data_IF_014203801969
#
_entry.id   IF_014203801969
#
_cell.length_a   1.000
_cell.length_b   1.000
_cell.length_c   1.000
_cell.angle_alpha   90.00
_cell.angle_beta   90.00
_cell.angle_gamma   90.00
#
_symmetry.space_group_name_H-M   'P 1'
#
loop_
_entity.id
_entity.type
_entity.pdbx_description
1 polymer ?
#
# COMPACT_ATOMS: atom_id res chain seq x y z
N UNK A 1 12.05 -3.80 22.16
CA UNK A 1 13.23 -3.32 21.54
C UNK A 1 12.17 -2.55 20.53
N UNK A 2 12.20 -1.10 20.37
CA UNK A 2 11.91 0.03 19.71
C UNK A 2 11.14 -0.73 18.14
N UNK A 3 10.41 -0.77 17.87
CA UNK A 3 9.67 -0.78 16.16
C UNK A 3 10.27 -0.51 15.29
N UNK A 4 11.09 0.70 15.68
CA UNK A 4 12.24 1.14 14.53
C UNK A 4 13.50 0.61 14.14
N UNK A 5 14.37 -0.13 15.57
CA UNK A 5 15.88 -1.00 15.17
C UNK A 5 15.08 -2.29 14.89
N UNK A 6 13.74 -3.27 15.22
CA UNK A 6 13.34 -4.06 14.57
C UNK A 6 13.33 -3.62 12.99
N UNK A 7 12.37 -2.49 12.63
CA UNK A 7 12.30 -2.40 11.11
C UNK A 7 13.41 -2.72 9.89
N UNK A 8 14.80 -2.59 11.15
CA UNK A 8 16.17 -2.17 10.41
C UNK A 8 17.00 -3.31 10.05
N UNK A 9 16.60 -4.17 11.20
CA UNK A 9 16.55 -5.78 11.02
C UNK A 9 16.42 -6.39 10.30
N UNK A 10 15.08 -6.46 9.49
CA UNK A 10 14.33 -7.05 8.82
C UNK A 10 15.50 -7.09 7.03
N UNK A 11 14.99 -8.09 6.66
CA UNK A 11 16.20 -8.21 5.15
C UNK A 11 15.28 -8.68 3.85
N UNK A 12 14.01 -9.36 4.45
CA UNK A 12 12.67 -9.60 3.38
C UNK A 12 11.68 -9.08 3.56
N UNK A 13 11.03 -8.68 2.62
CA UNK A 13 10.08 -8.14 2.55
C UNK A 13 8.93 -8.40 1.26
N UNK A 14 7.29 -8.60 1.26
CA UNK A 14 6.99 -9.27 1.13
C UNK A 14 5.64 -7.75 0.08
N UNK A 15 5.39 -7.00 -0.76
CA UNK A 15 4.42 -5.91 -0.62
C UNK A 15 2.63 -6.69 -1.57
N UNK A 16 1.71 -6.82 -0.33
CA UNK A 16 0.50 -6.54 -1.03
C UNK A 16 -0.30 -5.32 -1.22
N UNK A 17 -0.32 -5.57 -2.44
CA UNK A 17 -1.64 -4.63 -2.60
C UNK A 17 -3.22 -4.28 -2.06
N UNK A 18 -3.83 -3.47 -1.52
CA UNK A 18 -4.62 -3.74 -1.06
C UNK A 18 -5.88 -2.15 -1.79
N UNK A 19 -7.18 -2.57 -2.64
CA UNK A 19 -7.58 -1.99 -3.11
C UNK A 19 -9.63 -2.21 -2.69
N UNK A 20 -10.47 -0.67 -2.81
CA UNK A 20 -11.74 -1.25 -2.76
C UNK A 20 -12.27 -2.17 -3.36
N UNK A 21 -13.10 -2.99 -2.62
CA UNK A 21 -13.41 -4.01 -3.45
C UNK A 21 -14.32 -4.04 -4.71
N UNK A 22 -14.47 -2.63 -5.36
CA UNK A 22 -15.24 -2.56 -6.41
C UNK A 22 -13.91 -1.20 -7.00
N UNK A 23 -12.78 -1.75 -7.49
CA UNK A 23 -11.88 -0.51 -7.77
C UNK A 23 -12.05 -0.33 -9.50
N UNK A 24 -11.94 1.69 -9.37
CA UNK A 24 -12.35 1.64 -10.57
C UNK A 24 -10.95 1.39 -11.97
N UNK A 25 -9.77 1.08 -11.59
CA UNK A 25 -8.48 0.80 -11.91
C UNK A 25 -8.46 -0.49 -11.40
N UNK A 26 -8.56 -1.71 -12.44
CA UNK A 26 -8.34 -3.17 -11.79
C UNK A 26 -6.50 -3.64 -11.10
N UNK A 27 -6.79 -4.39 -10.22
CA UNK A 27 -5.73 -4.35 -9.52
C UNK A 27 -4.36 -4.87 -10.15
N UNK A 28 -4.56 -5.76 -11.15
CA UNK A 28 -3.62 -6.33 -11.95
C UNK A 28 -2.67 -5.20 -12.70
N UNK A 29 -3.66 -4.00 -13.02
CA UNK A 29 -2.61 -2.72 -13.86
C UNK A 29 -2.33 -2.04 -12.85
N UNK A 30 -2.63 -1.96 -11.85
CA UNK A 30 -1.46 -1.00 -10.42
C UNK A 30 -0.56 -1.80 -10.55
N UNK A 31 -0.62 -3.27 -10.06
CA UNK A 31 0.26 -4.33 -9.71
C UNK A 31 1.54 -4.63 -10.85
N UNK A 32 1.08 -4.40 -12.07
CA UNK A 32 2.07 -4.07 -13.47
C UNK A 32 2.88 -3.05 -13.40
N UNK A 33 1.92 -1.77 -13.11
CA UNK A 33 2.82 -0.25 -12.74
C UNK A 33 3.54 -0.52 -11.96
N UNK A 34 3.34 -0.52 -10.61
CA UNK A 34 4.37 -1.00 -9.42
C UNK A 34 5.22 -1.68 -9.44
N UNK A 35 5.16 -3.15 -10.13
CA UNK A 35 6.41 -3.61 -10.80
C UNK A 35 7.26 -3.01 -11.52
N UNK A 36 6.54 -2.10 -12.78
CA UNK A 36 7.55 -1.54 -13.69
C UNK A 36 8.29 -0.49 -13.02
N UNK A 37 8.34 0.17 -11.74
CA UNK A 37 8.79 1.14 -11.38
C UNK A 37 9.85 0.57 -10.39
N UNK A 38 8.77 -0.65 -9.95
CA UNK A 38 10.24 -1.03 -8.74
C UNK A 38 11.49 -2.10 -9.65
N UNK A 39 11.15 -2.52 -10.69
CA UNK A 39 11.96 -3.31 -11.43
C UNK A 39 13.70 -2.64 -11.53
N UNK A 40 13.32 -1.24 -12.10
CA UNK A 40 14.94 -0.24 -12.13
C UNK A 40 15.04 -0.35 -11.09
N UNK A 41 14.84 0.30 -9.74
CA UNK A 41 15.10 0.33 -8.25
C UNK A 41 16.59 -0.63 -7.86
N UNK A 42 17.69 -0.42 -7.31
CA UNK A 42 18.07 -0.74 -6.69
C UNK A 42 17.69 -1.84 -5.27
N UNK A 43 17.61 -2.80 -5.64
CA UNK A 43 16.88 -3.63 -4.18
C UNK A 43 18.21 -4.05 -3.10
N UNK A 44 18.25 -3.22 -1.79
CA UNK A 44 18.96 -3.13 -0.84
C UNK A 44 18.88 -4.60 0.49
N UNK A 45 17.39 -4.60 -0.06
CA UNK A 45 16.66 -5.85 0.82
C UNK A 45 15.66 -6.50 -0.04
N UNK A 46 15.49 -7.63 0.06
CA UNK A 46 15.05 -8.45 -0.66
C UNK A 46 13.30 -7.84 -1.12
N UNK A 47 12.83 -7.38 -2.22
CA UNK A 47 11.08 -7.44 -2.01
C UNK A 47 10.67 -7.98 -2.95
N UNK A 48 9.62 -8.80 -2.93
CA UNK A 48 8.71 -9.35 -3.52
C UNK A 48 7.49 -8.72 -3.54
N UNK A 49 7.14 -8.50 -4.90
CA UNK A 49 5.35 -7.81 -4.91
C UNK A 49 4.63 -9.28 -5.05
N UNK A 50 3.79 -8.81 -4.01
CA UNK A 50 2.87 -10.51 -3.98
C UNK A 50 1.96 -10.21 -5.36
N UNK A 51 2.49 -12.00 -6.07
CA UNK A 51 1.10 -11.28 -6.93
C UNK A 51 -0.55 -11.18 -7.23
N UNK A 52 -1.01 -12.70 -7.51
CA UNK A 52 -2.39 -13.34 -7.29
C UNK A 52 -2.63 -13.24 -5.76
N UNK A 53 -3.68 -12.62 -5.09
CA UNK A 53 -4.14 -12.62 -3.68
C UNK A 53 -5.94 -12.12 -3.50
N UNK A 54 -5.94 -13.47 -2.10
CA UNK A 54 -7.64 -13.50 -2.19
C UNK A 54 -8.05 -12.19 -1.89
N UNK A 55 -9.23 -11.98 -2.13
CA UNK A 55 -9.90 -10.93 -1.80
C UNK A 55 -10.28 -10.32 -0.13
N UNK A 56 -10.13 -11.40 0.50
CA UNK A 56 -10.32 -10.99 2.11
C UNK A 56 -8.36 -10.32 2.57
N UNK A 57 -7.73 -10.75 1.41
CA UNK A 57 -6.41 -9.96 1.77
C UNK A 57 -6.38 -8.56 1.21
N UNK A 58 -6.48 -8.80 -0.29
CA UNK A 58 -6.47 -7.19 -1.01
C UNK A 58 -7.73 -6.66 -1.28
N UNK A 59 -8.79 -6.96 -1.03
CA UNK A 59 -10.20 -5.78 -1.33
C UNK A 59 -10.36 -5.40 0.35
N UNK A 60 -11.05 -3.50 0.05
CA UNK A 60 -11.49 -3.43 1.69
C UNK A 60 -12.96 -2.85 0.69
N UNK A 61 -13.91 -2.80 2.07
CA UNK A 61 -15.00 -1.85 2.61
C UNK A 61 -14.68 -0.75 3.00
N UNK A 62 -15.47 0.15 3.24
CA UNK A 62 -15.60 1.18 4.04
C UNK A 62 -15.39 1.05 5.71
N UNK A 63 -15.83 -0.12 6.24
CA UNK A 63 -15.42 -0.58 7.49
C UNK A 63 -14.20 -0.97 8.12
N UNK A 64 -13.60 -2.07 6.88
CA UNK A 64 -12.09 -1.87 7.24
C UNK A 64 -11.26 -1.18 6.17
N UNK A 65 -11.51 0.04 6.23
CA UNK A 65 -10.19 0.21 5.08
C UNK A 65 -9.10 0.97 6.48
N UNK A 66 -7.39 1.15 5.87
CA UNK A 66 -7.24 1.77 7.38
C UNK A 66 -6.83 2.97 6.76
N UNK A 67 -7.01 3.47 5.74
CA UNK A 67 -7.43 5.36 6.11
C UNK A 67 -8.28 5.75 6.69
N UNK A 68 -8.11 6.13 8.18
CA UNK A 68 -9.48 6.53 8.86
C UNK A 68 -9.30 8.29 9.28
N UNK A 69 -10.57 9.00 9.01
CA UNK A 69 -10.43 9.92 9.17
C UNK A 69 -11.17 10.42 10.30
N UNK A 70 -11.42 11.57 11.01
CA UNK A 70 -12.22 11.87 12.07
C UNK A 70 -13.67 12.80 11.35
N UNK A 71 -14.92 12.61 12.23
CA UNK A 71 -15.73 13.04 10.75
C UNK A 71 -15.97 14.80 10.86
N UNK A 72 -15.43 15.38 11.86
CA UNK A 72 -15.66 17.05 12.25
C UNK A 72 -14.27 17.81 11.68
N UNK A 73 -13.20 17.28 11.10
CA UNK A 73 -12.14 18.00 11.12
C UNK A 73 -10.97 17.03 9.99
N UNK A 74 -11.48 16.07 9.32
CA UNK A 74 -10.68 14.96 8.54
C UNK A 74 -9.41 15.09 9.26
N UNK A 75 -9.59 14.87 10.54
CA UNK A 75 -7.63 14.30 10.86
C UNK A 75 -7.66 13.10 11.08
N UNK A 76 -6.48 12.17 10.75
CA UNK A 76 -5.80 11.31 10.57
C UNK A 76 -6.57 10.70 11.84
N UNK A 77 -7.08 9.63 12.13
CA UNK A 77 -7.43 8.69 13.71
C UNK A 77 -6.11 7.65 13.33
N UNK A 78 -5.08 8.31 14.19
CA UNK A 78 -3.91 6.82 14.21
C UNK A 78 -4.20 5.31 14.76
N UNK A 79 -4.83 5.80 16.00
CA UNK A 79 -5.89 4.95 16.99
C UNK A 79 -6.68 4.08 16.44
N UNK A 80 -7.52 4.80 15.55
CA UNK A 80 -8.69 4.11 14.83
C UNK A 80 -8.25 3.28 13.72
N UNK A 81 -7.20 3.49 12.93
CA UNK A 81 -6.52 3.34 11.99
C UNK A 81 -5.75 1.59 12.25
N UNK A 82 -4.82 1.46 13.48
CA UNK A 82 -4.20 0.87 14.18
C UNK A 82 -5.11 -0.57 14.35
N UNK A 83 -6.71 -0.12 15.21
CA UNK A 83 -7.24 -0.89 15.92
C UNK A 83 -8.06 -1.28 14.30
N UNK A 84 -8.29 -0.88 13.27
CA UNK A 84 -8.52 -1.89 11.79
C UNK A 84 -7.43 -2.78 11.35
N UNK A 85 -6.17 -2.25 11.59
CA UNK A 85 -4.95 -3.21 10.81
C UNK A 85 -4.92 -4.32 11.33
N UNK A 86 -4.75 -4.45 13.21
CA UNK A 86 -4.87 -5.21 14.18
C UNK A 86 -6.29 -6.05 13.89
N UNK A 87 -7.21 -6.26 13.12
CA UNK A 87 -7.98 -6.64 13.04
C UNK A 87 -8.53 -7.47 11.38
N UNK A 88 -7.31 -6.82 10.55
CA UNK A 88 -7.27 -7.91 9.17
C UNK A 88 -6.08 -8.65 9.75
N UNK A 89 -5.19 -8.29 10.49
CA UNK A 89 -3.92 -8.90 10.46
C UNK A 89 -4.58 -10.47 10.97
N UNK A 90 -5.41 -10.13 12.15
CA UNK A 90 -5.97 -10.83 12.75
C UNK A 90 -6.59 -12.17 12.73
N UNK A 91 -7.94 -11.43 11.66
CA UNK A 91 -8.78 -12.12 10.64
C UNK A 91 -8.04 -13.18 9.70
N UNK A 92 -6.93 -12.92 9.05
CA UNK A 92 -6.29 -13.16 7.69
C UNK A 92 -5.25 -13.39 7.69
N UNK A 93 -4.18 -14.15 9.40
CA UNK A 93 -3.13 -14.64 9.95
C UNK A 93 -2.59 -15.62 9.28
N UNK A 94 -3.56 -16.75 8.75
CA UNK A 94 -3.40 -17.76 8.18
C UNK A 94 -2.87 -17.22 6.25
N UNK A 95 -3.53 -16.75 6.08
CA UNK A 95 -3.00 -16.74 4.86
C UNK A 95 -1.63 -15.71 4.50
N UNK A 96 -1.92 -14.81 5.55
CA UNK A 96 -0.71 -13.88 5.66
C UNK A 96 0.80 -14.80 5.66
N UNK A 97 0.49 -15.41 7.21
CA UNK A 97 1.74 -16.30 7.29
C UNK A 97 1.97 -17.29 6.00
N UNK A 98 1.12 -17.85 5.44
CA UNK A 98 1.41 -18.61 4.50
C UNK A 98 2.49 -17.56 3.35
N UNK A 99 1.86 -16.74 2.73
CA UNK A 99 2.48 -15.78 2.02
C UNK A 99 3.64 -15.37 2.62
N UNK A 100 4.57 -15.53 3.53
CA UNK A 100 5.50 -15.09 4.19
C UNK A 100 6.48 -16.50 4.31
N UNK A 101 6.11 -17.59 4.19
CA UNK A 101 6.57 -18.90 4.38
C UNK A 101 7.22 -19.48 3.16
N UNK A 102 5.96 -18.66 2.08
CA UNK A 102 6.11 -19.68 0.63
C UNK A 102 7.40 -18.48 0.10
N UNK A 103 7.00 -17.23 0.36
CA UNK A 103 8.45 -16.44 0.10
C UNK A 103 9.37 -16.13 0.79
N UNK A 104 9.20 -17.09 2.04
CA UNK A 104 11.05 -16.97 2.86
C UNK A 104 11.25 -15.12 3.34
N UNK A 105 10.23 -15.04 3.60
CA UNK A 105 9.98 -13.55 4.11
C UNK A 105 10.32 -12.86 5.61
N UNK A 106 10.47 -11.72 6.47
CA UNK A 106 10.98 -11.43 7.41
C UNK A 106 9.55 -10.81 7.66
N UNK A 107 9.21 -10.14 6.61
CA UNK A 107 8.01 -8.77 7.16
C UNK A 107 7.28 -8.52 5.66
N UNK A 108 6.43 -8.08 5.68
CA UNK A 108 5.04 -7.61 4.93
C UNK A 108 4.59 -6.49 5.17
N UNK A 109 4.59 -5.77 3.58
CA UNK A 109 4.23 -3.95 3.69
C UNK A 109 2.95 -4.46 2.81
N UNK A 110 2.09 -3.91 3.52
CA UNK A 110 0.52 -3.94 2.89
C UNK A 110 0.40 -2.42 2.78
N UNK A 111 0.03 -2.60 1.26
CA UNK A 111 -0.35 -0.85 0.93
C UNK A 111 -1.60 -0.58 0.27
N UNK A 112 -2.64 0.13 1.48
CA UNK A 112 -4.02 -0.06 0.82
C UNK A 112 -3.84 1.42 0.13
N UNK A 113 -4.43 1.13 -1.00
CA UNK A 113 -4.66 2.55 -1.82
C UNK A 113 -6.40 2.73 -2.20
N UNK A 114 -6.73 4.27 -2.14
CA UNK A 114 -8.27 4.71 -2.88
C UNK A 114 -7.90 5.57 -4.27
N UNK A 115 -7.86 5.10 -5.36
CA UNK A 115 -7.79 6.16 -6.50
C UNK A 115 -9.17 6.63 -6.73
N UNK A 116 -8.68 8.08 -6.62
CA UNK A 116 -10.06 8.47 -7.69
C UNK A 116 -9.66 9.20 -8.61
N UNK A 117 -10.58 9.12 -9.76
CA UNK A 117 -9.91 10.11 -11.29
C UNK A 117 -11.32 10.14 -11.59
N UNK A 118 -11.27 11.76 -11.85
CA UNK A 118 -12.54 12.50 -12.25
C UNK A 118 -12.13 13.32 -14.16
N UNK A 119 -12.74 12.81 -14.61
CA UNK A 119 -12.56 12.94 -15.94
C UNK A 119 -13.19 14.64 -16.21
N UNK A 120 -14.68 14.49 -15.70
CA UNK A 120 -15.25 15.75 -16.16
C UNK A 120 -14.79 17.04 -14.97
N UNK A 121 -14.75 16.48 -13.75
CA UNK A 121 -13.30 18.14 -13.79
C UNK A 121 -12.05 17.90 -13.48
N UNK A 122 -11.90 16.97 -14.52
CA UNK A 122 -10.29 17.05 -14.52
C UNK A 122 -9.46 17.05 -13.26
N UNK A 123 -9.69 15.91 -12.52
CA UNK A 123 -8.07 15.96 -11.19
C UNK A 123 -8.21 14.66 -11.40
N UNK A 124 -7.17 13.74 -10.60
CA UNK A 124 -6.84 12.84 -9.40
C UNK A 124 -6.72 12.76 -8.29
N UNK A 125 -6.75 11.64 -7.73
CA UNK A 125 -6.23 12.00 -6.19
C UNK A 125 -6.33 10.62 -5.68
N UNK A 126 -5.60 10.49 -5.04
CA UNK A 126 -5.87 9.18 -3.74
C UNK A 126 -5.23 9.24 -2.73
N UNK A 127 -5.67 8.60 -2.09
CA UNK A 127 -5.54 8.21 -0.35
C UNK A 127 -4.30 6.67 -0.40
N UNK A 128 -3.92 7.06 0.52
CA UNK A 128 -2.71 5.57 0.92
C UNK A 128 -2.79 5.18 1.92
N UNK A 129 -2.53 4.14 2.15
CA UNK A 129 -1.42 3.35 3.87
C UNK A 129 -0.93 2.36 3.52
N UNK A 130 0.90 2.76 4.13
CA UNK A 130 1.42 1.99 4.05
C UNK A 130 1.67 1.29 5.57
N UNK A 131 1.27 0.14 5.57
CA UNK A 131 1.25 -0.75 7.07
C UNK A 131 2.69 -1.47 7.01
N UNK A 132 3.63 -1.93 7.46
CA UNK A 132 4.95 -2.86 7.54
C UNK A 132 4.59 -3.39 9.01
N UNK A 133 4.27 -4.76 8.90
CA UNK A 133 4.31 -5.82 10.02
C UNK A 133 5.87 -6.75 9.57
N UNK A 134 5.85 -7.20 10.85
CA UNK A 134 7.23 -8.26 11.15
C UNK A 134 6.67 -10.06 10.94
N UNK A 135 6.72 -11.11 10.98
CA UNK A 135 6.50 -12.07 11.43
C UNK A 135 5.47 -12.79 12.05
N UNK A 136 5.33 -12.07 12.99
CA UNK A 136 4.29 -12.16 14.21
C UNK A 136 3.63 -11.60 13.69
N UNK A 137 3.10 -10.84 12.63
CA UNK A 137 2.24 -9.47 12.25
C UNK A 137 1.94 -8.68 13.72
N UNK A 138 3.48 -8.44 14.12
CA UNK A 138 3.17 -6.67 14.96
C UNK A 138 3.68 -6.14 14.03
N UNK A 139 2.77 -4.70 14.00
CA UNK A 139 3.13 -3.18 13.44
C UNK A 139 4.37 -2.33 13.76
N UNK A 140 5.13 -2.90 13.06
CA UNK A 140 6.28 -2.32 12.75
C UNK A 140 6.26 -0.35 12.54
N UNK A 141 5.55 0.00 11.10
CA UNK A 141 5.32 1.31 10.85
C UNK A 141 4.36 1.12 10.00
N UNK A 142 3.31 2.70 10.45
CA UNK A 142 2.46 3.04 9.69
C UNK A 142 2.57 4.80 9.09
N UNK A 143 2.65 4.64 7.96
CA UNK A 143 2.70 6.41 7.12
C UNK A 143 1.32 5.97 6.28
N UNK A 144 0.74 7.61 6.00
CA UNK A 144 0.16 7.67 5.35
C UNK A 144 -0.37 8.71 4.17
N UNK A 145 -1.16 9.12 2.98
CA UNK A 145 -0.95 10.46 2.43
C UNK A 145 -1.74 10.03 1.59
N UNK A 146 -2.66 11.82 1.50
CA UNK A 146 -3.88 11.64 0.63
C UNK A 146 -3.70 13.19 -0.59
N UNK A 147 -3.35 12.86 -1.59
CA UNK A 147 -2.85 13.97 -2.83
C UNK A 147 -3.75 13.84 -3.85
N UNK A 148 -4.04 15.22 -3.80
CA UNK A 148 -4.84 15.63 -5.20
C UNK A 148 -4.15 16.31 -6.01
N UNK A 149 -4.23 16.00 -7.35
CA UNK A 149 -3.72 16.94 -8.35
C UNK A 149 -4.44 16.88 -9.81
N UNK A 150 -4.51 18.32 -9.74
CA UNK A 150 -5.30 19.03 -11.10
C UNK A 150 -5.19 18.67 -12.22
N UNK A 151 -5.52 17.83 -13.09
CA UNK A 151 -5.27 17.48 -14.93
C UNK A 151 -5.67 18.29 -15.74
N UNK A 152 -5.19 19.19 -16.38
CA UNK A 152 -4.80 19.61 -17.98
C UNK A 152 -5.41 18.66 -19.17
N UNK A 153 -5.72 17.82 -19.05
CA UNK A 153 -5.81 16.78 -19.91
C UNK A 153 -7.07 16.12 -19.79
N UNK A 154 -7.34 15.69 -21.12
CA UNK A 154 -8.80 15.33 -21.90
C UNK A 154 -8.63 14.07 -21.86
N UNK A 155 -7.68 12.97 -21.63
CA UNK A 155 -7.45 11.78 -22.75
C UNK A 155 -7.75 10.94 -21.30
N UNK A 156 -8.88 10.55 -20.90
CA UNK A 156 -8.56 9.57 -20.12
C UNK A 156 -7.46 8.12 -19.47
N UNK A 157 -7.26 7.97 -20.54
CA UNK A 157 -6.30 6.80 -20.06
C UNK A 157 -4.84 7.45 -19.95
N UNK A 158 -4.72 8.86 -20.38
CA UNK A 158 -3.38 9.42 -19.71
C UNK A 158 -3.49 9.67 -18.65
N UNK A 159 -4.39 10.83 -18.00
CA UNK A 159 -5.13 10.57 -17.02
C UNK A 159 -4.94 9.18 -15.66
N UNK A 160 -5.25 7.94 -16.25
CA UNK A 160 -5.28 6.72 -15.81
C UNK A 160 -4.10 6.54 -15.22
N UNK A 161 -3.21 6.59 -16.22
CA UNK A 161 -1.42 6.32 -16.32
C UNK A 161 -0.82 7.30 -15.13
N UNK A 162 -0.97 8.31 -15.34
CA UNK A 162 -0.82 9.29 -14.57
C UNK A 162 -1.20 9.13 -13.18
N UNK A 163 -2.57 8.94 -12.71
CA UNK A 163 -2.88 8.51 -11.44
C UNK A 163 -1.52 7.33 -10.44
N UNK A 164 -1.89 5.84 -12.18
CA UNK A 164 -1.21 5.01 -11.44
C UNK A 164 0.68 5.35 -10.93
N UNK A 165 1.07 5.87 -11.74
CA UNK A 165 2.39 6.86 -11.85
C UNK A 165 2.86 6.91 -10.29
N UNK A 166 1.66 8.31 -10.01
CA UNK A 166 1.88 8.85 -9.00
C UNK A 166 1.82 7.80 -7.45
N UNK A 167 1.16 6.79 -7.76
CA UNK A 167 0.72 5.96 -6.68
C UNK A 167 1.86 4.95 -6.25
N UNK A 168 2.83 4.61 -7.58
CA UNK A 168 3.95 3.88 -7.81
C UNK A 168 4.88 4.67 -7.06
N UNK A 169 5.48 5.68 -7.89
CA UNK A 169 6.02 6.89 -7.26
C UNK A 169 6.38 7.29 -5.63
N UNK A 170 5.02 7.37 -5.21
CA UNK A 170 4.96 7.53 -3.98
C UNK A 170 5.10 5.87 -2.99
N UNK A 171 5.02 4.97 -3.14
CA UNK A 171 5.87 3.71 -2.74
C UNK A 171 7.31 3.55 -3.06
N UNK A 172 7.59 3.48 -3.72
CA UNK A 172 9.00 3.83 -4.64
C UNK A 172 9.99 4.53 -3.45
N UNK A 173 9.50 5.64 -3.13
CA UNK A 173 10.20 6.78 -2.93
C UNK A 173 9.64 6.53 -1.01
N UNK A 174 8.97 6.09 -0.75
CA UNK A 174 8.98 5.91 0.66
C UNK A 174 9.71 4.21 1.35
N UNK A 175 9.92 3.57 -0.12
CA UNK A 175 10.93 2.09 0.36
C UNK A 175 11.97 2.55 -0.20
N UNK A 176 12.96 4.08 -0.48
CA UNK A 176 13.80 4.44 -0.20
C UNK A 176 14.17 5.06 0.90
N UNK A 177 13.40 6.29 1.26
CA UNK A 177 13.48 6.37 2.45
C UNK A 177 13.63 5.58 3.61
N UNK A 178 13.00 4.58 3.41
CA UNK A 178 13.21 3.31 5.04
C UNK A 178 14.48 2.37 4.77
N UNK A 179 15.34 2.59 3.30
CA UNK A 179 16.07 2.11 2.83
C UNK A 179 15.95 0.62 2.48
N UNK A 180 15.09 0.55 2.11
CA UNK A 180 14.55 -1.14 1.51
C UNK A 180 14.90 -0.91 0.01
N UNK A 181 15.14 -0.16 -0.82
CA UNK A 181 15.66 0.45 -2.60
C UNK A 181 16.27 1.17 -1.82
N UNK A 182 16.58 1.40 -3.41
CA UNK A 182 17.45 3.05 -3.50
C UNK A 182 17.43 2.88 -5.00
N UNK A 183 16.64 4.37 -5.81
CA UNK A 183 16.31 5.01 -6.96
C UNK A 183 17.87 5.64 -7.61
#
# INVERSE_FOLDING_TARGET
>A
MSAWKQLKSVQSFGILLRLPANPRIPRAEIQENISQWLSPAKQMKKTVLAGRCDDALCAYGESNRFFQLSDDNNTFLSFKARGVINLYLRQNEAALKNIMTENSLDSLIIYEVYPVLSFEMQFMDFESVICIVDRELNVLFIDRQSNRYEADEINMDRMKKSLMDRISERLLLKLTDLGIVKV
#
